data_IF_195886009136
#
_entry.id   IF_195886009136
#
_cell.length_a   1.000
_cell.length_b   1.000
_cell.length_c   1.000
_cell.angle_alpha   90.00
_cell.angle_beta   90.00
_cell.angle_gamma   90.00
#
_symmetry.space_group_name_H-M   'P 1'
#
loop_
_entity.id
_entity.type
_entity.pdbx_description
1 polymer ?
#
# COMPACT_ATOMS: atom_id res chain seq x y z
N UNK A 1 -5.51 -18.85 -37.54
CA UNK A 1 -5.40 -16.96 -37.42
C UNK A 1 -6.01 -16.50 -36.37
N UNK A 2 -4.48 -16.34 -35.74
CA UNK A 2 -4.73 -15.71 -33.90
C UNK A 2 -5.73 -14.27 -34.59
N UNK A 3 -6.94 -14.00 -34.64
CA UNK A 3 -7.20 -12.69 -34.20
C UNK A 3 -7.10 -12.04 -32.94
N UNK A 4 -6.26 -12.52 -32.37
CA UNK A 4 -6.07 -12.18 -30.86
C UNK A 4 -5.87 -10.41 -31.09
N UNK A 5 -7.01 -9.95 -30.62
CA UNK A 5 -6.93 -8.11 -30.13
C UNK A 5 -5.12 -7.58 -29.42
N UNK A 6 -4.77 -6.97 -29.81
CA UNK A 6 -3.84 -6.77 -28.47
C UNK A 6 -3.93 -6.67 -27.55
N UNK A 7 -2.92 -7.04 -26.83
CA UNK A 7 -3.34 -6.96 -25.20
C UNK A 7 -2.89 -5.56 -24.83
N UNK A 8 -3.99 -4.78 -24.53
CA UNK A 8 -4.60 -3.56 -24.11
C UNK A 8 -3.03 -2.81 -23.23
N UNK A 9 -2.68 -1.79 -24.08
CA UNK A 9 -1.30 -1.16 -23.51
C UNK A 9 -1.34 -0.59 -21.87
N UNK A 10 -0.66 -0.90 -21.39
CA UNK A 10 -0.51 -0.12 -20.00
C UNK A 10 -0.23 1.63 -19.74
N UNK A 11 -1.17 1.74 -19.56
CA UNK A 11 -1.26 2.94 -18.90
C UNK A 11 -0.05 3.76 -17.85
N UNK A 12 0.11 4.33 -18.23
CA UNK A 12 1.75 5.08 -17.35
C UNK A 12 1.20 5.98 -16.62
N UNK A 13 1.63 5.46 -15.44
CA UNK A 13 1.47 6.72 -14.24
C UNK A 13 2.78 7.09 -13.59
N UNK A 14 2.81 8.74 -14.34
CA UNK A 14 5.00 9.20 -13.39
C UNK A 14 4.67 10.19 -12.38
N UNK A 15 3.39 11.06 -12.24
CA UNK A 15 3.53 11.92 -11.18
C UNK A 15 2.23 11.42 -10.26
N UNK A 16 2.83 11.97 -8.68
CA UNK A 16 1.46 12.31 -7.89
C UNK A 16 1.33 13.30 -7.78
N UNK A 17 0.37 13.67 -7.47
CA UNK A 17 -0.65 14.97 -7.12
C UNK A 17 -0.90 15.29 -5.83
N UNK A 18 -0.16 16.30 -5.16
CA UNK A 18 0.28 16.73 -4.20
C UNK A 18 -1.16 17.35 -3.66
N UNK A 19 -2.25 18.05 -4.57
CA UNK A 19 -3.31 18.59 -4.32
C UNK A 19 -4.53 18.29 -4.87
N UNK A 20 -6.14 18.26 -4.24
CA UNK A 20 -6.75 17.66 -4.67
C UNK A 20 -7.26 18.98 -5.80
N UNK A 21 -7.14 19.10 -6.95
CA UNK A 21 -7.55 19.84 -7.50
C UNK A 21 -9.37 19.11 -8.18
N UNK A 22 -10.02 19.50 -8.41
CA UNK A 22 -11.27 19.11 -8.30
C UNK A 22 -11.26 18.64 -10.15
N UNK A 23 -11.16 17.46 -10.29
CA UNK A 23 -11.07 16.95 -11.64
C UNK A 23 -12.27 17.07 -12.34
N UNK A 24 -12.55 17.11 -12.97
CA UNK A 24 -14.18 16.87 -13.57
C UNK A 24 -14.20 15.53 -14.42
N UNK A 25 -13.47 14.59 -13.91
CA UNK A 25 -13.30 13.50 -14.68
C UNK A 25 -12.90 12.20 -13.84
N UNK A 26 -14.00 11.26 -12.93
CA UNK A 26 -14.02 10.60 -11.99
C UNK A 26 -12.95 9.82 -12.72
N UNK A 27 -11.44 9.32 -11.30
CA UNK A 27 -10.16 8.23 -11.44
C UNK A 27 -10.46 7.16 -11.38
N UNK A 28 -9.78 6.21 -12.26
CA UNK A 28 -9.76 5.26 -12.37
C UNK A 28 -9.07 4.39 -11.03
N UNK A 29 -9.28 3.52 -10.13
CA UNK A 29 -9.40 3.11 -8.73
C UNK A 29 -8.24 1.91 -8.64
N UNK A 30 -7.17 1.79 -8.32
CA UNK A 30 -6.35 1.20 -8.16
C UNK A 30 -6.11 0.73 -6.31
N UNK A 31 -6.90 -0.70 -6.34
CA UNK A 31 -6.40 -1.08 -4.67
C UNK A 31 -5.42 -1.75 -4.70
N UNK A 32 -4.38 -1.17 -3.36
CA UNK A 32 -3.05 -1.94 -3.29
C UNK A 32 -3.23 -2.37 -1.85
N UNK A 33 -2.50 -3.52 -1.40
CA UNK A 33 -2.01 -3.89 -0.01
C UNK A 33 -0.96 -2.93 0.71
N UNK A 34 -0.42 -2.78 1.64
CA UNK A 34 0.22 -2.04 2.31
C UNK A 34 1.62 -2.26 1.88
N UNK A 35 1.77 -3.61 1.34
CA UNK A 35 2.86 -4.24 0.70
C UNK A 35 3.57 -3.53 -0.80
N UNK A 36 2.28 -3.91 -1.63
CA UNK A 36 2.24 -3.05 -2.93
C UNK A 36 2.34 -1.90 -2.89
N UNK A 37 1.71 -1.03 -1.86
CA UNK A 37 1.62 0.72 -1.78
C UNK A 37 3.44 0.93 -1.71
N UNK A 38 3.88 0.04 -1.46
CA UNK A 38 5.24 0.43 -1.41
C UNK A 38 6.12 0.17 -2.76
N UNK A 39 5.53 -0.27 -3.40
CA UNK A 39 6.61 -0.11 -4.69
C UNK A 39 5.90 0.39 -5.60
N UNK A 40 7.34 1.56 -6.08
CA UNK A 40 6.91 2.69 -6.84
C UNK A 40 7.19 2.54 -8.07
N UNK A 41 7.67 1.03 -8.54
CA UNK A 41 7.81 0.75 -10.70
C UNK A 41 6.89 -0.28 -10.46
N UNK A 42 6.17 -0.93 -11.02
CA UNK A 42 5.52 -1.91 -10.43
C UNK A 42 4.21 -2.11 -11.46
N UNK A 43 3.85 -3.31 -12.31
CA UNK A 43 2.60 -3.20 -13.50
C UNK A 43 1.50 -3.45 -12.31
N UNK A 44 0.30 -2.90 -12.13
CA UNK A 44 -0.56 -3.82 -11.61
C UNK A 44 -2.14 -3.72 -12.55
N UNK A 45 -2.81 -4.41 -12.05
CA UNK A 45 -4.28 -4.87 -12.83
C UNK A 45 -5.49 -4.15 -12.12
N UNK A 46 -6.20 -3.02 -12.24
CA UNK A 46 -7.88 -2.65 -11.48
C UNK A 46 -8.43 -3.73 -11.67
N UNK A 47 -9.63 -3.54 -10.63
CA UNK A 47 -10.22 -4.36 -10.30
C UNK A 47 -11.37 -4.65 -11.97
N UNK A 48 -11.15 -3.62 -12.74
CA UNK A 48 -11.61 -3.88 -13.95
C UNK A 48 -11.05 -4.69 -14.87
N UNK A 49 -10.06 -5.10 -14.91
CA UNK A 49 -9.35 -6.11 -15.77
C UNK A 49 -8.04 -4.62 -16.72
N UNK A 50 -8.13 -2.64 -16.29
CA UNK A 50 -7.22 -2.36 -17.19
C UNK A 50 -5.90 -2.40 -16.17
N UNK A 51 -4.68 -2.70 -16.95
CA UNK A 51 -3.52 -2.66 -16.83
C UNK A 51 -3.06 -1.50 -16.78
N UNK A 52 -2.15 -1.49 -15.22
CA UNK A 52 -1.11 0.17 -15.19
C UNK A 52 0.22 -0.28 -15.22
N UNK A 53 0.63 0.40 -15.39
CA UNK A 53 2.35 0.66 -14.62
C UNK A 53 2.84 1.97 -13.92
N UNK A 54 2.62 1.71 -13.42
CA UNK A 54 3.82 2.56 -11.96
C UNK A 54 5.59 3.07 -11.85
N UNK A 55 5.40 3.85 -12.60
CA UNK A 55 6.84 4.35 -13.16
C UNK A 55 6.96 6.16 -11.80
N UNK A 56 7.09 6.03 -10.48
CA UNK A 56 7.52 6.66 -9.53
C UNK A 56 8.90 7.15 -9.22
N UNK A 57 9.22 7.90 -8.92
CA UNK A 57 10.24 8.18 -8.30
C UNK A 57 10.62 6.92 -7.33
N UNK A 58 11.70 6.58 -6.98
CA UNK A 58 12.13 5.59 -6.19
C UNK A 58 12.27 5.85 -4.68
N UNK A 59 11.27 5.20 -3.60
CA UNK A 59 11.40 5.09 -2.75
C UNK A 59 9.39 5.98 -2.32
N UNK A 60 9.08 5.78 -3.27
CA UNK A 60 7.72 6.85 -3.40
C UNK A 60 6.87 5.51 -2.01
N UNK A 61 6.17 5.67 -1.02
CA UNK A 61 5.09 4.99 -0.64
C UNK A 61 3.77 5.49 -0.88
N UNK A 62 2.84 5.01 -1.57
CA UNK A 62 1.50 5.28 -1.55
C UNK A 62 0.75 5.25 -0.33
N UNK A 63 -0.60 6.36 -0.62
CA UNK A 63 -1.38 6.20 0.44
C UNK A 63 -2.46 6.05 0.19
N UNK A 64 -3.59 5.95 1.18
CA UNK A 64 -5.02 5.35 0.32
C UNK A 64 -5.31 7.42 0.12
N UNK A 65 -6.05 7.55 -0.69
CA UNK A 65 -6.60 8.76 -1.19
C UNK A 65 -5.20 9.04 -2.05
N UNK A 66 -3.79 8.94 -2.28
CA UNK A 66 -3.12 9.45 -3.39
C UNK A 66 -3.75 8.97 -4.71
N UNK A 67 -3.27 10.34 -5.53
CA UNK A 67 -4.03 10.73 -7.24
C UNK A 67 -2.69 10.19 -7.78
N UNK A 68 -2.41 9.91 -8.68
CA UNK A 68 -1.82 10.26 -9.79
C UNK A 68 -2.14 10.02 -11.19
N UNK A 69 -0.75 10.88 -12.11
CA UNK A 69 -1.41 11.38 -13.16
C UNK A 69 -0.60 10.49 -14.29
N UNK A 70 -0.87 10.10 -15.69
CA UNK A 70 -0.83 9.69 -16.56
C UNK A 70 0.71 10.97 -16.81
N UNK A 71 1.23 10.19 -17.95
CA UNK A 71 2.20 11.23 -18.57
C UNK A 71 1.75 12.22 -19.47
N UNK A 72 0.36 12.09 -20.06
CA UNK A 72 0.08 13.05 -20.43
C UNK A 72 -0.64 14.13 -19.80
N UNK A 73 -0.92 13.40 -18.61
CA UNK A 73 -1.77 14.10 -17.65
C UNK A 73 -3.31 14.11 -17.73
N UNK A 74 -3.84 13.08 -18.68
CA UNK A 74 -4.54 13.09 -19.35
C UNK A 74 -5.83 12.15 -18.17
N UNK A 75 -5.30 11.23 -17.86
CA UNK A 75 -5.60 9.96 -16.98
C UNK A 75 -5.55 10.23 -15.42
N UNK A 76 -6.39 9.66 -14.83
CA UNK A 76 -6.21 10.14 -13.23
C UNK A 76 -6.42 8.18 -12.13
N UNK A 77 -5.41 8.26 -11.89
CA UNK A 77 -5.63 6.54 -10.85
C UNK A 77 -6.10 7.27 -9.52
N UNK A 78 -6.72 6.60 -8.54
CA UNK A 78 -6.78 6.66 -7.05
C UNK A 78 -6.06 5.41 -6.10
N UNK A 79 -5.26 5.54 -6.00
CA UNK A 79 -4.73 4.64 -4.85
C UNK A 79 -5.93 4.15 -3.63
N UNK A 80 -6.57 3.10 -3.68
CA UNK A 80 -7.29 2.49 -2.58
C UNK A 80 -6.63 1.68 -1.52
N UNK A 81 -6.41 1.86 -0.52
CA UNK A 81 -5.96 0.63 0.49
C UNK A 81 -7.05 -0.62 0.29
N UNK A 82 -6.58 -1.75 0.30
CA UNK A 82 -7.07 -2.87 -0.33
C UNK A 82 -7.03 -3.25 1.60
N UNK A 83 -8.63 -3.91 1.24
CA UNK A 83 -8.73 -4.77 2.61
C UNK A 83 -8.13 -5.78 2.74
N UNK A 84 -7.24 -6.24 3.75
CA UNK A 84 -6.06 -7.14 3.95
C UNK A 84 -6.33 -7.50 5.51
N UNK A 85 -6.23 -8.90 5.86
CA UNK A 85 -5.36 -9.49 7.15
C UNK A 85 -5.10 -8.70 7.73
N UNK A 86 -4.66 -8.17 8.94
CA UNK A 86 -3.55 -8.13 9.68
C UNK A 86 -3.60 -8.45 11.33
N UNK A 87 -2.30 -8.31 11.61
CA UNK A 87 -2.32 -8.56 13.57
C UNK A 87 -1.93 -7.13 14.02
N UNK A 88 -3.23 -6.99 14.59
CA UNK A 88 -3.11 -5.95 15.55
C UNK A 88 -2.46 -6.21 17.14
N UNK A 89 -1.65 -5.42 17.54
CA UNK A 89 -0.91 -5.50 18.66
C UNK A 89 -1.05 -4.14 19.46
N UNK A 90 -1.79 -4.58 21.05
CA UNK A 90 -2.36 -3.66 21.51
C UNK A 90 -1.60 -4.15 23.00
N UNK A 91 -1.44 -2.92 23.61
CA UNK A 91 -1.14 -3.19 25.02
C UNK A 91 -1.58 -1.98 26.19
N UNK A 92 -2.12 -2.10 26.89
CA UNK A 92 -2.57 -1.63 28.20
C UNK A 92 -1.33 -0.98 28.86
N UNK A 93 0.31 -1.04 28.63
CA UNK A 93 0.94 -0.25 29.04
C UNK A 93 1.52 0.46 27.47
N UNK A 94 1.45 1.59 27.57
CA UNK A 94 2.41 2.39 26.26
C UNK A 94 4.29 1.69 26.01
N UNK A 95 4.93 1.55 26.68
CA UNK A 95 5.87 0.82 27.19
C UNK A 95 6.84 -0.22 26.34
N UNK A 96 5.44 -1.48 26.75
CA UNK A 96 5.81 -2.48 26.08
C UNK A 96 4.99 -2.52 24.61
N UNK A 97 4.02 -1.71 24.33
CA UNK A 97 3.97 -1.26 23.05
C UNK A 97 5.26 -0.52 21.88
N UNK A 98 5.62 0.47 22.13
CA UNK A 98 6.89 0.61 22.14
C UNK A 98 8.08 0.04 22.21
N UNK A 99 8.64 -1.01 22.75
CA UNK A 99 9.20 -2.16 22.66
C UNK A 99 8.57 -2.99 22.14
N UNK A 100 7.59 -3.35 21.77
CA UNK A 100 7.66 -4.32 20.42
C UNK A 100 7.51 -3.49 19.37
N UNK A 101 7.53 -1.89 18.91
CA UNK A 101 7.49 -1.22 18.15
C UNK A 101 9.37 -1.83 17.66
N UNK A 102 10.20 -1.62 18.59
CA UNK A 102 11.32 -1.82 18.58
C UNK A 102 11.97 -2.80 18.12
N UNK A 103 11.14 -4.25 18.93
CA UNK A 103 11.97 -5.29 18.51
C UNK A 103 11.23 -6.13 16.74
N UNK A 104 10.12 -5.19 16.70
CA UNK A 104 9.55 -5.64 15.11
C UNK A 104 10.56 -4.77 14.26
N UNK A 105 10.84 -3.49 14.53
CA UNK A 105 11.71 -2.74 13.23
C UNK A 105 13.31 -3.18 13.27
N UNK A 106 14.19 -4.32 14.12
CA UNK A 106 14.84 -4.90 14.28
C UNK A 106 14.86 -6.39 13.65
N UNK A 107 13.63 -6.76 13.40
CA UNK A 107 13.59 -7.85 12.48
C UNK A 107 12.72 -7.21 10.84
N UNK A 108 12.94 -5.95 10.74
CA UNK A 108 12.94 -5.25 9.17
C UNK A 108 11.22 -5.94 8.78
N UNK A 109 10.12 -5.36 9.83
CA UNK A 109 8.77 -5.81 9.72
C UNK A 109 8.70 -4.73 9.46
N UNK A 110 7.61 -4.65 8.72
CA UNK A 110 6.65 -3.35 7.87
C UNK A 110 5.45 -3.13 8.67
N UNK A 111 5.32 -1.80 9.41
CA UNK A 111 4.63 -1.76 10.60
C UNK A 111 3.98 -0.32 10.27
N UNK A 112 2.41 -0.50 10.50
CA UNK A 112 1.49 0.68 10.96
C UNK A 112 2.00 0.94 12.60
N UNK A 113 2.30 2.38 12.77
CA UNK A 113 2.16 2.94 14.38
C UNK A 113 1.70 3.75 14.30
N UNK A 114 0.65 3.59 15.35
CA UNK A 114 0.05 4.59 16.33
C UNK A 114 0.08 4.54 17.85
N UNK A 115 -0.41 5.93 18.01
CA UNK A 115 -0.45 6.05 20.06
C UNK A 115 -0.95 4.62 20.56
N UNK A 116 -1.54 4.06 19.91
CA UNK A 116 -2.38 3.14 20.85
C UNK A 116 -2.24 1.58 20.27
N UNK A 117 -1.70 0.81 19.29
CA UNK A 117 -1.41 -0.04 18.10
C UNK A 117 -0.68 -0.27 17.15
N UNK A 118 0.02 -1.35 16.85
CA UNK A 118 0.72 -1.55 15.79
C UNK A 118 0.08 -2.55 14.96
N UNK A 119 0.31 -2.25 13.81
CA UNK A 119 -0.40 -3.41 12.33
C UNK A 119 0.78 -3.49 11.55
N UNK A 120 0.47 -4.96 11.39
CA UNK A 120 1.14 -5.79 10.61
C UNK A 120 0.65 -6.56 9.91
N UNK A 121 1.41 -7.31 8.57
CA UNK A 121 0.93 -8.68 7.93
C UNK A 121 1.14 -10.11 8.89
N UNK A 122 0.07 -10.95 8.62
CA UNK A 122 -0.26 -12.02 9.72
C UNK A 122 1.53 -12.60 9.65
N UNK A 123 1.80 -13.12 10.71
CA UNK A 123 2.79 -14.22 10.70
C UNK A 123 2.88 -14.87 12.16
N UNK A 124 2.57 -16.26 12.17
CA UNK A 124 2.06 -16.90 12.97
C UNK A 124 3.08 -17.04 13.97
N UNK A 125 4.76 -16.79 13.72
CA UNK A 125 6.11 -16.86 14.31
C UNK A 125 5.78 -15.56 15.21
N UNK A 126 5.91 -14.23 14.25
CA UNK A 126 5.73 -13.58 15.13
C UNK A 126 4.26 -12.65 16.16
N UNK A 127 3.53 -13.58 15.47
CA UNK A 127 2.15 -13.45 17.12
C UNK A 127 2.90 -14.36 17.73
N UNK A 128 2.87 -15.95 17.73
CA UNK A 128 3.93 -16.08 18.83
C UNK A 128 4.74 -15.42 19.60
N UNK A 129 5.49 -14.47 19.14
CA UNK A 129 6.59 -14.28 20.10
C UNK A 129 6.52 -12.80 20.57
N UNK A 130 5.12 -12.03 19.92
CA UNK A 130 4.48 -11.19 20.73
C UNK A 130 3.75 -11.40 22.22
N UNK A 131 2.92 -12.41 21.89
CA UNK A 131 2.41 -13.03 22.91
C UNK A 131 2.93 -13.14 23.97
N UNK A 132 4.48 -14.19 23.93
CA UNK A 132 5.36 -14.52 25.20
C UNK A 132 5.96 -12.63 25.41
N UNK A 133 5.96 -12.22 25.05
CA UNK A 133 6.65 -10.13 25.02
C UNK A 133 5.66 -9.98 25.70
N UNK A 134 4.45 -10.08 25.76
CA UNK A 134 3.71 -9.06 26.14
C UNK A 134 3.35 -9.34 27.80
N UNK A 135 3.46 -10.66 28.04
CA UNK A 135 3.66 -11.14 29.21
C UNK A 135 5.08 -10.41 29.93
N UNK A 136 5.93 -9.53 29.25
CA UNK A 136 7.07 -9.58 29.88
C UNK A 136 7.31 -7.72 30.40
#
# INVERSE_FOLDING_TARGET
>A
MSNGSPAPTAITFTHRLHHHHHHSISPLVLSLTADERTRSRHHFVTDDGTPIYLQLPRGTALQQGDLLSSMAHEILVEIAAKPEPVLTVTSDDSINLLRAAYHLGNRHVSLEITPTYLRLAPDSVLAGMLDRKSVV
#
